data_IF_683889191528
#
_entry.id   IF_683889191528
#
_cell.length_a   1.000
_cell.length_b   1.000
_cell.length_c   1.000
_cell.angle_alpha   90.00
_cell.angle_beta   90.00
_cell.angle_gamma   90.00
#
_symmetry.space_group_name_H-M   'P 1'
#
loop_
_entity.id
_entity.type
_entity.pdbx_description
1 polymer ?
#
# COMPACT_ATOMS: atom_id res chain seq x y z
N UNK A 1 9.91 -4.24 11.83
CA UNK A 1 8.81 -3.40 12.41
C UNK A 1 9.26 -2.86 13.76
N UNK A 2 8.32 -2.47 14.57
CA UNK A 2 8.64 -2.14 15.98
C UNK A 2 8.12 -3.30 16.83
N UNK A 3 7.10 -3.95 16.34
CA UNK A 3 6.63 -5.22 16.97
C UNK A 3 7.61 -6.32 16.58
N UNK A 4 7.61 -6.68 15.33
CA UNK A 4 8.58 -7.69 14.83
C UNK A 4 9.22 -7.15 13.54
N UNK A 5 9.10 -7.88 12.46
CA UNK A 5 9.67 -7.42 11.16
C UNK A 5 8.80 -7.99 10.04
N UNK A 6 7.51 -8.00 10.22
CA UNK A 6 6.62 -8.58 9.18
C UNK A 6 5.25 -7.90 9.23
N UNK A 7 4.65 -7.82 10.39
CA UNK A 7 3.28 -7.24 10.46
C UNK A 7 3.30 -5.81 9.90
N UNK A 8 4.17 -4.98 10.39
CA UNK A 8 4.28 -3.61 9.83
C UNK A 8 4.97 -3.69 8.48
N UNK A 9 5.96 -4.53 8.35
CA UNK A 9 6.62 -4.71 7.03
C UNK A 9 5.54 -4.99 5.97
N UNK A 10 4.66 -5.91 6.26
CA UNK A 10 3.53 -6.17 5.32
C UNK A 10 2.70 -4.89 5.18
N UNK A 11 2.22 -4.37 6.27
CA UNK A 11 1.44 -3.11 6.20
C UNK A 11 2.21 -2.09 5.36
N UNK A 12 3.48 -1.89 5.66
CA UNK A 12 4.30 -0.94 4.87
C UNK A 12 4.29 -1.39 3.40
N UNK A 13 4.69 -2.60 3.14
CA UNK A 13 4.75 -3.09 1.74
C UNK A 13 3.37 -3.03 1.10
N UNK A 14 2.34 -3.11 1.90
CA UNK A 14 0.96 -3.06 1.35
C UNK A 14 0.50 -1.59 1.30
N UNK A 15 0.63 -0.89 2.38
CA UNK A 15 0.21 0.54 2.37
C UNK A 15 0.95 1.25 1.25
N UNK A 16 2.22 0.99 1.09
CA UNK A 16 2.98 1.63 -0.03
C UNK A 16 2.18 1.48 -1.33
N UNK A 17 1.30 0.51 -1.38
CA UNK A 17 0.48 0.31 -2.61
C UNK A 17 -1.00 0.25 -2.22
N UNK A 18 -1.33 0.67 -1.03
CA UNK A 18 -2.75 0.60 -0.58
C UNK A 18 -3.05 1.71 0.43
N UNK A 19 -2.03 2.32 1.00
CA UNK A 19 -2.20 3.44 2.00
C UNK A 19 -3.69 3.74 2.26
N UNK A 20 -4.23 4.80 1.72
CA UNK A 20 -5.68 5.10 1.93
C UNK A 20 -6.20 5.99 0.80
N UNK A 21 -5.55 7.09 0.53
CA UNK A 21 -6.03 8.07 -0.47
C UNK A 21 -5.54 7.76 -1.88
N UNK A 22 -4.38 7.16 -1.99
CA UNK A 22 -3.80 6.92 -3.34
C UNK A 22 -4.55 5.80 -4.06
N UNK A 23 -5.35 5.04 -3.36
CA UNK A 23 -6.11 3.95 -4.06
C UNK A 23 -7.15 4.59 -4.99
N UNK A 24 -8.00 5.42 -4.45
CA UNK A 24 -9.00 6.12 -5.30
C UNK A 24 -8.25 6.83 -6.43
N UNK A 25 -7.12 7.40 -6.13
CA UNK A 25 -6.30 8.04 -7.18
C UNK A 25 -5.71 6.94 -8.05
N UNK A 26 -5.00 6.02 -7.47
CA UNK A 26 -4.40 4.91 -8.25
C UNK A 26 -5.39 4.40 -9.29
N UNK A 27 -6.62 4.18 -8.89
CA UNK A 27 -7.65 3.67 -9.85
C UNK A 27 -7.85 4.67 -10.99
N UNK A 28 -7.28 5.84 -10.90
CA UNK A 28 -7.46 6.86 -11.97
C UNK A 28 -6.11 7.51 -12.27
N UNK A 29 -5.38 7.87 -11.26
CA UNK A 29 -4.04 8.49 -11.43
C UNK A 29 -3.08 7.46 -12.06
N UNK A 30 -3.05 6.27 -11.52
CA UNK A 30 -2.20 5.22 -12.12
C UNK A 30 -2.89 4.71 -13.38
N UNK A 31 -4.19 4.64 -13.37
CA UNK A 31 -4.97 4.23 -14.58
C UNK A 31 -4.47 2.90 -15.10
N UNK A 32 -4.82 1.82 -14.47
CA UNK A 32 -4.39 0.48 -14.96
C UNK A 32 -4.85 0.31 -16.41
N UNK A 33 -6.09 0.61 -16.70
CA UNK A 33 -6.57 0.50 -18.10
C UNK A 33 -7.51 1.68 -18.40
#
# INVERSE_FOLDING_TARGET
DVRLAKTLGLVLAVLLICWFPVLALMAHSLATT
#
